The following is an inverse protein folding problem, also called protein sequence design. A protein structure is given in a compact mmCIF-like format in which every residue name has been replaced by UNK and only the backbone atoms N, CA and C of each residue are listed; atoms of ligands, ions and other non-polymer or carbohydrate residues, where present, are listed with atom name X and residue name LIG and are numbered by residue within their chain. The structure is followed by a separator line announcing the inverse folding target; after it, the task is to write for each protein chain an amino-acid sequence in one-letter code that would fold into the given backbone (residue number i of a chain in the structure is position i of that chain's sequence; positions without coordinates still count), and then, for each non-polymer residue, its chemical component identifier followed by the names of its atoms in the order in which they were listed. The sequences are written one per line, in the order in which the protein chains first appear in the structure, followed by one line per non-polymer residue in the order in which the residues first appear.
data_IF_574892553240
#
_entry.id   IF_574892553240
#
_cell.length_a   1.000
_cell.length_b   1.000
_cell.length_c   1.000
_cell.angle_alpha   90.00
_cell.angle_beta   90.00
_cell.angle_gamma   90.00
#
_symmetry.space_group_name_H-M   'P 1'
#
loop_
_entity.id
_entity.type
_entity.pdbx_description
1 polymer ?
#
# COMPACT_ATOMS: atom_id res chain seq x y z
N UNK A 1 -2.04 2.67 7.18
CA UNK A 1 -1.41 2.77 6.75
C UNK A 1 -0.38 3.69 7.84
N UNK A 2 -1.05 4.73 9.03
CA UNK A 2 -0.37 5.37 9.98
C UNK A 2 0.54 4.61 11.15
N UNK A 3 -0.89 3.38 11.73
CA UNK A 3 -0.24 2.48 12.43
C UNK A 3 1.23 1.46 11.88
N UNK A 4 0.97 1.17 10.72
CA UNK A 4 1.86 0.45 9.83
C UNK A 4 3.24 1.39 9.72
N UNK A 5 3.36 2.65 9.46
CA UNK A 5 4.60 3.80 9.63
C UNK A 5 4.81 3.63 11.42
N UNK A 6 4.38 3.41 12.45
CA UNK A 6 4.54 3.33 13.92
C UNK A 6 5.37 2.34 13.62
N UNK A 7 4.59 1.01 13.54
CA UNK A 7 5.41 -0.17 13.87
C UNK A 7 6.34 -0.73 13.14
N UNK A 8 6.96 0.31 12.16
CA UNK A 8 8.38 0.01 11.48
C UNK A 8 9.54 0.59 11.64
N UNK A 9 9.13 1.76 12.85
CA UNK A 9 10.23 2.45 13.81
C UNK A 9 11.25 1.45 14.17
N UNK A 10 10.88 0.49 15.02
CA UNK A 10 11.37 -0.16 16.13
C UNK A 10 12.60 -1.21 15.09
N UNK A 11 12.15 -0.99 13.78
CA UNK A 11 12.97 -2.29 12.96
C UNK A 11 14.49 -1.24 13.04
N UNK A 12 14.67 -0.31 12.98
CA UNK A 12 15.86 1.10 13.34
C UNK A 12 16.63 0.20 13.84
N UNK A 13 16.21 0.09 15.46
CA UNK A 13 17.24 -0.14 16.28
C UNK A 13 17.23 -1.49 16.68
N UNK A 14 16.72 -2.33 15.59
CA UNK A 14 17.17 -4.00 15.93
C UNK A 14 18.32 -3.75 15.78
N UNK A 15 19.21 -5.12 16.50
CA UNK A 15 20.92 -5.43 16.70
C UNK A 15 20.66 -7.04 16.91
N UNK A 16 21.98 -7.16 16.76
CA UNK A 16 22.27 -8.36 17.21
C UNK A 16 21.61 -9.19 18.55
N UNK A 17 21.28 -10.29 18.97
CA UNK A 17 20.96 -10.69 20.15
C UNK A 17 19.45 -10.14 20.68
N UNK A 18 18.65 -9.31 19.96
CA UNK A 18 17.15 -8.73 19.97
C UNK A 18 16.46 -9.66 19.32
N UNK A 19 16.32 -10.96 18.74
CA UNK A 19 15.24 -12.03 18.26
C UNK A 19 14.20 -11.91 18.65
N UNK A 20 13.82 -11.80 19.91
CA UNK A 20 12.77 -11.93 20.65
C UNK A 20 12.07 -10.93 20.24
N UNK A 21 12.75 -9.30 20.90
CA UNK A 21 12.07 -8.69 19.92
C UNK A 21 11.85 -8.19 18.99
N UNK A 22 12.57 -8.76 17.82
CA UNK A 22 12.21 -8.80 16.21
C UNK A 22 10.81 -9.52 15.93
N UNK A 23 10.89 -10.60 16.72
CA UNK A 23 9.60 -11.24 16.42
C UNK A 23 8.27 -10.55 16.93
N UNK A 24 8.06 -10.16 18.07
CA UNK A 24 7.06 -8.86 18.51
C UNK A 24 6.77 -7.59 17.59
N UNK A 25 8.09 -7.23 17.19
CA UNK A 25 7.62 -6.07 15.87
C UNK A 25 7.29 -6.68 14.71
N UNK A 26 7.86 -7.84 14.60
CA UNK A 26 7.46 -8.45 12.62
C UNK A 26 5.73 -8.84 13.25
N UNK A 27 5.61 -9.29 14.22
CA UNK A 27 3.81 -9.66 14.78
C UNK A 27 3.11 -8.70 14.66
N UNK A 28 3.14 -6.90 15.29
CA UNK A 28 3.25 -5.64 15.32
C UNK A 28 2.60 -4.93 13.92
N UNK A 29 4.01 -5.31 13.12
CA UNK A 29 3.89 -4.89 11.90
C UNK A 29 2.66 -5.22 10.68
N UNK A 30 2.13 -6.75 10.76
CA UNK A 30 1.45 -7.51 10.51
C UNK A 30 0.31 -6.78 10.51
N UNK A 31 -0.41 -5.99 11.70
CA UNK A 31 -1.78 -5.11 12.10
C UNK A 31 -1.74 -4.14 11.69
N UNK A 32 -0.50 -3.32 10.81
CA UNK A 32 -0.30 -2.24 10.51
C UNK A 32 -0.44 -2.64 8.50
N UNK A 33 0.11 -3.69 8.05
CA UNK A 33 -0.02 -4.45 6.89
C UNK A 33 -1.02 -4.72 6.71
N UNK A 34 -1.78 -5.38 7.23
CA UNK A 34 -3.23 -5.88 7.01
C UNK A 34 -4.39 -5.02 6.39
N UNK A 35 -4.29 -4.06 7.39
CA UNK A 35 -5.68 -2.71 6.60
C UNK A 35 -4.72 -1.82 5.60
N UNK A 36 -3.72 -1.54 5.36
CA UNK A 36 -3.21 -1.39 4.04
C UNK A 36 -3.51 -2.06 2.70
N UNK A 37 -2.89 -3.43 2.79
CA UNK A 37 -3.39 -4.17 1.26
C UNK A 37 -4.88 -4.19 1.09
N UNK A 38 -5.96 -4.16 1.67
CA UNK A 38 -6.98 -4.34 1.66
C UNK A 38 -8.06 -2.93 0.84
N UNK A 39 -6.75 -1.59 1.15
CA UNK A 39 -7.75 -0.39 0.77
C UNK A 39 -7.66 -0.01 -0.33
N UNK A 40 -7.04 -0.22 -1.01
CA UNK A 40 -6.75 -0.21 -2.93
C UNK A 40 -8.02 -0.92 -3.48
N UNK A 41 -8.20 -1.81 -2.99
CA UNK A 41 -9.20 -3.17 -3.53
C UNK A 41 -10.47 -2.16 -3.07
N UNK A 42 -10.88 -1.86 -2.09
CA UNK A 42 -12.09 -1.66 -1.76
C UNK A 42 -12.23 0.11 -2.35
N UNK A 43 -11.41 1.12 -2.66
CA UNK A 43 -11.34 2.01 -3.50
C UNK A 43 -11.84 1.80 -4.75
N UNK A 44 -10.92 1.10 -5.70
CA UNK A 44 -11.41 0.35 -6.84
C UNK A 44 -12.54 0.19 -6.92
N UNK A 45 -13.12 -0.85 -5.92
CA UNK A 45 -14.32 -0.94 -5.91
C UNK A 45 -15.82 -0.19 -5.54
N UNK A 46 -15.18 0.67 -5.18
CA UNK A 46 -16.21 1.99 -4.83
C UNK A 46 -15.82 3.06 -6.20
N UNK A 47 -14.67 3.40 -7.23
CA UNK A 47 -14.99 3.35 -8.12
C UNK A 47 -15.62 2.86 -9.14
N UNK A 48 -15.85 1.82 -9.47
CA UNK A 48 -16.27 0.86 -9.99
C UNK A 48 -17.82 0.97 -9.94
N UNK A 49 -18.46 1.22 -8.69
CA UNK A 49 -19.61 1.21 -8.34
C UNK A 49 -19.94 2.68 -9.03
N UNK A 50 -19.05 3.86 -8.91
CA UNK A 50 -19.75 5.25 -9.24
C UNK A 50 -19.39 5.02 -10.48
N UNK A 51 -19.02 4.31 -11.39
CA UNK A 51 -18.49 4.53 -12.70
C UNK A 51 -19.92 3.35 -13.23
N UNK A 52 -19.93 2.50 -12.97
CA UNK A 52 -21.49 1.60 -13.19
C UNK A 52 -22.72 2.66 -12.87
N UNK A 53 -22.70 3.59 -11.97
CA UNK A 53 -23.83 4.35 -11.62
C UNK A 53 -24.03 5.18 -12.78
N UNK A 54 -22.85 5.77 -13.18
CA UNK A 54 -22.95 7.15 -14.54
C UNK A 54 -22.91 6.88 -15.90
N UNK A 55 -22.44 4.54 -15.55
CA UNK A 55 -22.30 4.65 -17.43
C UNK A 55 -23.26 3.72 -17.78
N UNK A 56 -23.73 2.96 -16.50
CA UNK A 56 -25.08 2.09 -16.75
C UNK A 56 -24.36 0.73 -16.59
N UNK A 57 -23.22 0.91 -17.24
CA UNK A 57 -22.62 -0.76 -17.29
C UNK A 57 -21.60 -0.83 -16.92
N UNK A 58 -20.95 -2.11 -15.99
CA UNK A 58 -19.84 -2.54 -14.58
C UNK A 58 -18.98 -2.63 -15.64
N UNK A 59 -17.74 -2.14 -15.21
CA UNK A 59 -16.61 -2.18 -16.36
C UNK A 59 -15.04 -2.54 -15.02
N UNK A 60 -15.49 -3.72 -14.05
CA UNK A 60 -14.54 -4.10 -13.03
C UNK A 60 -13.14 -4.39 -13.77
N UNK A 61 -12.91 -5.72 -14.69
CA UNK A 61 -12.07 -5.81 -15.21
C UNK A 61 -11.01 -4.71 -15.72
N UNK A 62 -11.51 -3.35 -16.35
CA UNK A 62 -10.69 -2.57 -16.71
C UNK A 62 -9.93 -1.83 -15.83
N UNK A 63 -10.67 -1.72 -14.84
CA UNK A 63 -10.18 -0.68 -13.45
C UNK A 63 -9.53 -1.79 -12.91
N UNK A 64 -9.61 -3.17 -12.64
CA UNK A 64 -8.25 -4.01 -12.19
C UNK A 64 -7.08 -4.15 -12.92
N UNK A 65 -7.61 -4.20 -14.22
CA UNK A 65 -6.52 -4.32 -15.14
C UNK A 65 -5.42 -2.74 -15.41
N UNK A 66 -5.59 -1.63 -15.00
CA UNK A 66 -5.12 -0.16 -14.33
C UNK A 66 -4.37 -0.80 -13.59
N UNK A 67 -5.08 -1.21 -12.42
CA UNK A 67 -4.45 -1.41 -10.95
C UNK A 67 -3.17 -2.25 -11.17
N UNK A 68 -2.93 -3.54 -11.79
CA UNK A 68 -1.98 -4.60 -11.86
C UNK A 68 -0.87 -3.86 -12.81
N UNK A 69 -1.29 -2.76 -13.64
CA UNK A 69 -0.81 -2.35 -14.29
C UNK A 69 0.35 -1.11 -13.82
N UNK A 70 -0.35 -0.25 -13.07
CA UNK A 70 0.87 0.28 -11.78
C UNK A 70 1.33 -0.27 -10.78
N UNK A 71 0.75 -1.59 -10.56
CA UNK A 71 1.79 -2.27 -9.49
C UNK A 71 3.08 -2.89 -10.13
N UNK A 72 3.06 -2.99 -11.52
CA UNK A 72 4.41 -3.33 -12.16
C UNK A 72 5.44 -2.24 -11.93
N UNK A 73 4.96 -0.92 -12.32
CA UNK A 73 5.91 -0.07 -12.04
C UNK A 73 5.96 0.14 -10.59
N UNK A 74 5.45 -0.18 -9.26
CA UNK A 74 6.08 0.11 -8.24
C UNK A 74 6.95 -1.29 -7.79
N UNK A 75 7.15 -2.26 -8.25
CA UNK A 75 8.26 -3.35 -8.59
C UNK A 75 9.84 -2.73 -9.40
N UNK A 76 9.47 -1.83 -10.48
CA UNK A 76 10.63 -1.38 -10.97
C UNK A 76 11.12 -0.33 -9.72
N UNK A 77 10.20 0.77 -9.33
CA UNK A 77 10.66 1.61 -8.37
C UNK A 77 11.53 0.87 -7.37
N UNK A 78 11.24 0.13 -6.63
CA UNK A 78 11.46 -1.14 -5.56
C UNK A 78 13.30 -0.92 -6.34
N UNK A 79 13.30 -1.84 -7.79
CA UNK A 79 14.38 -2.26 -7.97
C UNK A 79 15.30 -0.98 -7.93
N UNK A 80 15.11 -0.31 -8.79
CA UNK A 80 15.33 1.17 -9.08
C UNK A 80 16.18 2.12 -7.56
N UNK A 81 15.39 2.29 -6.30
CA UNK A 81 15.75 2.29 -5.06
C UNK A 81 16.64 1.35 -4.81
N UNK A 82 16.25 -0.01 -4.53
CA UNK A 82 17.81 -1.40 -3.82
C UNK A 82 19.04 -1.18 -4.50
N UNK A 83 18.70 -0.88 -5.57
CA UNK A 83 19.87 -0.87 -6.74
C UNK A 83 21.42 0.22 -6.33
N UNK A 84 21.02 1.71 -6.38
CA UNK A 84 22.24 2.79 -5.85
C UNK A 84 22.61 2.43 -3.96
N UNK A 85 21.36 1.95 -3.31
CA UNK A 85 21.41 1.89 -2.09
C UNK A 85 22.69 0.76 -2.07
N UNK A 86 22.23 -0.31 -2.50
CA UNK A 86 23.52 -1.20 -2.59
C UNK A 86 25.12 -0.70 -3.12
N UNK A 87 25.05 -0.03 -4.27
CA UNK A 87 26.23 0.59 -4.57
C UNK A 87 26.63 1.83 -3.58
N UNK A 88 25.89 2.30 -2.91
CA UNK A 88 26.50 3.32 -1.65
C UNK A 88 27.18 2.09 -0.50
N UNK A 89 26.20 1.49 -0.18
CA UNK A 89 26.49 0.65 0.78
C UNK A 89 27.95 -0.12 0.92
N UNK A 90 28.50 0.07 -0.27
CA UNK A 90 29.61 -0.63 -0.34
C UNK A 90 29.77 -2.72 -0.21
N UNK A 91 28.88 -3.09 -0.57
CA UNK A 91 28.41 -4.15 -0.07
C UNK A 91 29.88 -5.35 -1.16
N UNK A 92 29.85 -4.90 -2.08
CA UNK A 92 31.02 -5.90 -2.72
C UNK A 92 32.07 -6.43 -1.84
N UNK A 93 32.54 -5.61 -0.64
CA UNK A 93 33.70 -5.96 -0.26
C UNK A 93 33.26 -6.01 1.20
N UNK A 94 33.35 -7.73 2.02
CA UNK A 94 33.17 -7.57 3.59
C UNK A 94 34.19 -7.57 4.28
N UNK A 95 33.41 -5.86 4.59
CA UNK A 95 34.60 -5.04 5.74
C UNK A 95 33.75 -5.57 7.24
N UNK A 96 34.69 -6.42 8.10
CA UNK A 96 33.97 -6.84 9.56
C UNK A 96 33.81 -5.58 10.17
N UNK A 97 34.72 -4.59 9.83
CA UNK A 97 34.62 -3.49 10.72
C UNK A 97 33.81 -2.36 10.34
N UNK A 98 33.31 -2.26 9.18
CA UNK A 98 32.37 -1.47 8.39
C UNK A 98 31.22 -2.24 7.92
N UNK A 99 30.63 -2.68 8.80
CA UNK A 99 28.93 -3.41 8.37
C UNK A 99 28.08 -2.35 7.78
N UNK A 100 27.77 -2.19 6.12
CA UNK A 100 27.44 -0.87 6.30
C UNK A 100 25.80 -0.91 6.91
N UNK A 101 25.25 -0.39 7.73
CA UNK A 101 24.30 -0.93 8.97
C UNK A 101 22.95 0.50 8.64
N UNK A 102 23.40 1.59 8.24
CA UNK A 102 22.66 2.14 8.29
C UNK A 102 21.65 2.22 6.93
N UNK A 103 22.67 2.13 5.74
CA UNK A 103 22.06 2.20 4.74
C UNK A 103 21.18 0.82 4.05
N UNK A 104 21.42 -0.02 4.54
CA UNK A 104 20.83 -1.53 4.65
C UNK A 104 19.16 -1.46 5.48
N UNK A 105 19.91 -0.80 6.56
CA UNK A 105 18.25 -0.54 7.26
C UNK A 105 17.33 0.57 6.63
N UNK A 106 17.85 1.60 5.86
CA UNK A 106 17.06 2.95 5.74
C UNK A 106 16.17 2.02 4.57
N UNK A 107 16.44 1.19 3.81
CA UNK A 107 15.99 0.37 3.05
C UNK A 107 14.38 -0.50 3.61
N UNK A 108 14.25 -0.72 4.73
CA UNK A 108 13.73 -1.46 5.60
C UNK A 108 12.49 -0.49 6.02
N UNK A 109 12.91 1.18 6.81
CA UNK A 109 12.07 1.90 6.85
C UNK A 109 11.99 2.86 6.49
N UNK A 110 13.35 3.64 6.12
CA UNK A 110 13.08 5.05 5.75
C UNK A 110 12.08 5.33 4.14
N UNK A 111 12.49 4.40 3.52
CA UNK A 111 11.90 4.11 1.91
C UNK A 111 10.40 3.74 1.92
N UNK A 112 10.10 2.76 2.73
CA UNK A 112 8.52 2.38 2.77
C UNK A 112 8.07 3.33 3.58
N UNK A 113 8.47 4.17 4.64
CA UNK A 113 7.48 5.57 5.18
C UNK A 113 7.90 6.86 4.39
N UNK A 114 8.62 6.82 3.71
CA UNK A 114 8.32 7.74 2.72
C UNK A 114 7.32 7.50 1.79
N UNK A 115 6.83 6.56 1.49
CA UNK A 115 5.59 5.67 0.40
C UNK A 115 4.46 5.87 1.21
N UNK A 116 4.68 5.38 2.26
CA UNK A 116 3.23 5.33 2.96
C UNK A 116 2.78 7.24 3.00
N UNK A 117 3.78 7.98 3.76
CA UNK A 117 2.95 9.05 3.64
C UNK A 117 2.52 9.82 2.41
N UNK A 118 3.25 9.12 1.43
CA UNK A 118 2.82 9.64 -0.10
C UNK A 118 1.60 9.01 -0.43
N UNK A 119 1.16 7.93 0.31
CA UNK A 119 -0.25 7.19 -0.20
C UNK A 119 -0.82 7.91 0.89
N UNK A 120 -0.90 8.45 2.25
CA UNK A 120 -1.78 8.63 3.10
C UNK A 120 -2.26 10.33 2.64
N UNK A 121 -1.34 11.15 1.87
CA UNK A 121 -1.58 12.21 1.41
C UNK A 121 -2.54 12.14 -0.01
N UNK A 122 -2.03 11.01 -0.61
CA UNK A 122 -2.90 10.42 -1.79
C UNK A 122 -4.35 10.19 -1.56
N UNK A 123 -4.29 9.26 -0.56
CA UNK A 123 -5.67 9.19 0.23
C UNK A 123 -6.46 10.58 0.98
N UNK A 124 -5.84 10.93 1.22
CA UNK A 124 -6.52 12.06 1.82
C UNK A 124 -7.23 13.31 0.84
N UNK A 125 -6.75 13.31 -0.52
CA UNK A 125 -7.29 13.85 -1.38
C UNK A 125 -8.57 13.05 -2.44
N UNK A 126 -8.78 12.03 -1.57
CA UNK A 126 -9.71 10.88 -2.46
C UNK A 126 -11.31 11.42 -2.26
N UNK A 127 -11.75 11.73 -3.24
CA UNK A 127 -13.27 12.90 -3.24
C UNK A 127 -14.29 11.96 -2.95
N UNK A 128 -14.20 10.61 -2.89
CA UNK A 128 -15.09 9.34 -2.78
C UNK A 128 -15.27 9.04 -1.33
N UNK A 129 -15.72 10.01 -0.38
CA UNK A 129 -16.43 10.11 1.12
C UNK A 129 -17.46 10.31 1.36
N UNK A 130 -18.02 10.13 2.84
CA UNK A 130 -19.21 10.43 3.54
C UNK A 130 -20.43 10.14 2.78
N UNK A 131 -20.68 11.18 2.81
CA UNK A 131 -21.79 11.78 1.62
C UNK A 131 -22.27 10.87 0.37
N UNK A 132 -21.15 11.77 -0.38
CA UNK A 132 -21.30 10.99 -2.14
C UNK A 132 -21.11 9.46 -1.84
N UNK A 133 -20.16 9.29 -1.33
CA UNK A 133 -20.25 7.63 -1.39
C UNK A 133 -21.49 6.94 -0.59
N UNK A 134 -22.27 7.27 0.67
CA UNK A 134 -23.42 6.75 0.33
C UNK A 134 -24.36 7.01 -0.92
N UNK A 135 -24.43 8.34 -0.92
CA UNK A 135 -25.47 8.37 -2.40
C UNK A 135 -25.26 7.00 -3.55
N UNK A 136 -24.12 7.16 -4.08
CA UNK A 136 -23.38 6.14 -5.05
C UNK A 136 -24.08 4.47 -4.53
N UNK A 137 -23.58 4.02 -3.15
CA UNK A 137 -24.19 2.97 -3.00
C UNK A 137 -25.78 2.60 -3.08
N UNK A 138 -26.27 4.10 -2.56
CA UNK A 138 -28.19 3.70 -2.94
C UNK A 138 -28.45 4.31 -4.02
N UNK A 139 -27.85 4.58 -4.94
CA UNK A 139 -28.13 4.36 -6.80
C UNK A 139 -27.91 3.15 -7.25
N UNK A 140 -26.76 2.83 -7.12
CA UNK A 140 -25.92 1.47 -7.32
C UNK A 140 -27.33 -0.14 -7.03
N UNK A 141 -27.61 0.34 -6.03
CA UNK A 141 -28.96 -0.46 -5.05
C UNK A 141 -29.65 -0.54 -5.99
N UNK A 142 -30.64 0.50 -6.04
CA UNK A 142 -31.96 0.99 -6.84
C UNK A 142 -31.20 -0.06 -8.62
N UNK A 143 -30.40 0.53 -9.06
CA UNK A 143 -29.75 -0.02 -10.36
C UNK A 143 -29.98 -1.68 -10.63
N UNK A 144 -29.46 -2.28 -9.38
CA UNK A 144 -29.55 -3.61 -9.71
C UNK A 144 -31.10 -4.39 -9.05
N UNK A 145 -31.68 -3.34 -7.96
CA UNK A 145 -33.48 -3.82 -7.89
C UNK A 145 -33.82 -3.96 -9.57
N UNK A 146 -33.80 -2.71 -9.65
CA UNK A 146 -34.66 -2.92 -11.31
C UNK A 146 -34.17 -3.67 -12.29
N UNK A 147 -32.73 -4.60 -12.62
CA UNK A 147 -32.35 -4.94 -12.95
C UNK A 147 -32.99 -6.60 -12.72
N UNK A 148 -33.05 -6.85 -11.23
CA UNK A 148 -33.52 -8.31 -10.93
C UNK A 148 -35.25 -7.83 -10.99
N UNK A 149 -35.80 -6.97 -10.88
CA UNK A 149 -37.22 -6.72 -11.35
C UNK A 149 -37.43 -7.54 -12.54
N UNK A 150 -36.84 -7.23 -13.66
CA UNK A 150 -36.69 -7.34 -15.16
C UNK A 150 -36.89 -8.68 -15.46
N UNK A 151 -36.07 -9.59 -14.65
CA UNK A 151 -36.32 -11.08 -14.87
C UNK A 151 -36.72 -12.02 -14.23
#
# INVERSE_FOLDING_TARGET
MTIWIITLIPLFFLGPGMEVIAFIVFFLIGIGLAGSLYIIDIIIADIVDEDEVKTGTRREGGYYGINIFFQRFATVFVFLIIGPVFLIADWGEFDPINIPDLELRSLMVIYPVIALVIAIIAIYFYPLDGKYLKQIKEQRDEIHQEKKSKI
#
